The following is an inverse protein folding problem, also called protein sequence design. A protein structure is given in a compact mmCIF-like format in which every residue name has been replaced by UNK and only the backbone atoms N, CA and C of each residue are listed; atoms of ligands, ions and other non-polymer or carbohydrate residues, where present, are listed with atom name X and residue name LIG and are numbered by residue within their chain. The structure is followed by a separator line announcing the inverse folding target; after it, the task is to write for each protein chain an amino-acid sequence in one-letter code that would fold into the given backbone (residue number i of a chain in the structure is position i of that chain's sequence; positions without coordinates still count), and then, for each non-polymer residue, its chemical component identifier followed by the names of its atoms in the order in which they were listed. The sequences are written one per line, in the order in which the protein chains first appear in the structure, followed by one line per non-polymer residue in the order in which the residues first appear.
data_IF_289166554310
#
_entry.id   IF_289166554310
#
_cell.length_a   1.000
_cell.length_b   1.000
_cell.length_c   1.000
_cell.angle_alpha   90.00
_cell.angle_beta   90.00
_cell.angle_gamma   90.00
#
_symmetry.space_group_name_H-M   'P 1'
#
loop_
_entity.id
_entity.type
_entity.pdbx_description
1 polymer ?
#
# COMPACT_ATOMS: atom_id res chain seq x y z
N UNK A 1 -5.63 -47.68 -13.42
CA UNK A 1 -6.77 -46.84 -12.26
C UNK A 1 -6.64 -45.78 -11.97
N UNK A 2 -7.51 -44.74 -12.09
CA UNK A 2 -7.40 -43.17 -12.14
C UNK A 2 -8.19 -43.49 -11.02
N UNK A 3 -7.97 -43.06 -9.87
CA UNK A 3 -9.05 -42.37 -8.71
C UNK A 3 -9.44 -40.51 -9.07
N UNK A 4 -10.16 -40.37 -9.40
CA UNK A 4 -10.52 -39.17 -9.72
C UNK A 4 -11.03 -38.39 -8.18
N UNK A 5 -10.55 -37.52 -7.80
CA UNK A 5 -11.08 -36.95 -6.58
C UNK A 5 -11.56 -35.73 -7.13
N UNK A 6 -13.16 -36.23 -6.55
CA UNK A 6 -14.07 -34.98 -6.57
C UNK A 6 -14.41 -34.22 -5.34
N UNK A 7 -13.71 -33.40 -5.41
CA UNK A 7 -13.43 -32.00 -4.34
C UNK A 7 -15.20 -31.49 -4.38
N UNK A 8 -16.08 -32.02 -3.37
CA UNK A 8 -17.52 -31.34 -3.19
C UNK A 8 -16.87 -29.56 -2.32
N UNK A 9 -17.02 -28.95 -3.38
CA UNK A 9 -17.21 -27.99 -2.70
C UNK A 9 -18.86 -27.38 -1.84
N UNK A 10 -18.91 -27.57 -1.04
CA UNK A 10 -19.78 -27.35 -0.08
C UNK A 10 -19.67 -25.78 -0.01
N UNK A 11 -20.70 -25.31 -0.77
CA UNK A 11 -21.38 -23.53 -0.76
C UNK A 11 -21.53 -23.00 0.76
N UNK A 12 -21.03 -22.68 1.77
CA UNK A 12 -22.24 -22.21 2.71
C UNK A 12 -23.99 -21.78 2.50
N UNK A 13 -24.70 -22.32 2.77
CA UNK A 13 -25.61 -21.88 2.93
C UNK A 13 -25.98 -20.41 3.35
N UNK A 14 -26.52 -19.56 1.67
CA UNK A 14 -26.59 -18.29 2.68
C UNK A 14 -27.40 -17.67 3.79
N UNK A 15 -26.39 -17.34 4.81
CA UNK A 15 -27.74 -16.17 5.56
C UNK A 15 -28.42 -15.43 4.72
N UNK A 16 -29.11 -14.79 5.53
CA UNK A 16 -29.70 -13.65 5.04
C UNK A 16 -28.53 -12.56 4.88
N UNK A 17 -28.13 -12.37 3.94
CA UNK A 17 -27.18 -11.13 4.23
C UNK A 17 -27.89 -9.65 4.87
N UNK A 18 -27.62 -9.17 5.06
CA UNK A 18 -27.58 -7.69 6.13
C UNK A 18 -27.02 -7.16 4.88
N UNK A 19 -27.84 -6.31 4.02
CA UNK A 19 -26.99 -5.56 3.03
C UNK A 19 -25.70 -5.15 2.98
N UNK A 20 -24.50 -5.60 3.46
CA UNK A 20 -23.69 -4.73 3.54
C UNK A 20 -23.15 -3.77 2.74
N UNK A 21 -22.86 -2.65 3.31
CA UNK A 21 -22.80 -1.79 2.46
C UNK A 21 -21.02 -1.68 2.06
N UNK A 22 -21.01 -1.33 0.50
CA UNK A 22 -19.48 -1.53 -0.45
C UNK A 22 -19.09 0.13 -0.89
N UNK A 23 -18.36 0.58 -0.85
CA UNK A 23 -17.75 1.89 -1.20
C UNK A 23 -16.44 1.27 -2.13
N UNK A 24 -16.76 1.88 -3.47
CA UNK A 24 -15.61 2.16 -4.21
C UNK A 24 -15.02 3.42 -4.45
N UNK A 25 -14.01 3.32 -4.41
CA UNK A 25 -13.05 4.72 -4.30
C UNK A 25 -11.74 4.99 -5.46
N UNK A 26 -11.95 5.26 -6.68
CA UNK A 26 -11.02 5.62 -7.59
C UNK A 26 -10.32 6.99 -6.83
N UNK A 27 -9.16 6.91 -7.03
CA UNK A 27 -8.40 8.00 -5.79
C UNK A 27 -7.00 8.15 -6.88
N UNK A 28 -6.89 9.83 -6.58
CA UNK A 28 -5.51 10.27 -7.48
C UNK A 28 -4.60 11.00 -6.20
N UNK A 29 -3.71 11.69 -6.64
CA UNK A 29 -2.82 12.50 -5.86
C UNK A 29 -1.58 12.71 -5.89
N UNK A 30 -0.78 12.28 -5.28
CA UNK A 30 0.93 12.66 -5.10
C UNK A 30 1.26 11.89 -3.85
N UNK A 31 2.48 10.72 -4.35
CA UNK A 31 3.41 9.95 -3.38
C UNK A 31 4.98 10.76 -3.16
N UNK A 32 5.29 10.56 -2.32
CA UNK A 32 7.04 11.57 -1.83
C UNK A 32 7.51 10.43 -1.03
N UNK A 33 8.96 10.46 -0.98
CA UNK A 33 9.61 9.58 -0.53
C UNK A 33 10.02 8.39 -0.90
N UNK A 34 10.43 7.64 -0.42
CA UNK A 34 10.91 6.57 -0.93
C UNK A 34 12.46 6.50 -1.51
N UNK A 35 13.56 7.65 -0.44
CA UNK A 35 14.62 7.30 -1.14
C UNK A 35 15.39 5.89 -1.57
N UNK A 36 15.96 5.64 -1.72
CA UNK A 36 16.71 4.47 -2.07
C UNK A 36 17.99 4.71 -1.98
N UNK A 37 18.58 3.91 -1.10
CA UNK A 37 20.34 4.13 -0.73
C UNK A 37 20.80 3.55 -1.62
N UNK A 38 21.44 3.86 -2.92
CA UNK A 38 22.68 2.94 -3.59
C UNK A 38 23.72 2.62 -2.19
N UNK A 39 23.41 1.32 -2.02
CA UNK A 39 24.10 0.49 -1.40
C UNK A 39 25.89 0.36 -1.66
N UNK A 40 26.34 0.92 -2.79
CA UNK A 40 27.59 1.02 -3.24
C UNK A 40 28.18 2.80 -2.64
N UNK A 41 27.32 3.44 -2.68
CA UNK A 41 27.87 4.78 -2.30
C UNK A 41 27.78 5.16 -1.32
N UNK A 42 26.62 4.72 -0.43
CA UNK A 42 25.92 5.67 0.89
C UNK A 42 25.26 7.04 0.26
N UNK A 43 24.97 7.43 -1.24
CA UNK A 43 24.73 8.71 -1.76
C UNK A 43 22.97 8.41 -1.37
N UNK A 44 22.35 9.51 -1.35
CA UNK A 44 20.61 9.13 -0.94
C UNK A 44 20.09 10.06 -2.21
N UNK A 45 19.30 8.89 -3.39
CA UNK A 45 18.94 9.10 -4.29
C UNK A 45 17.68 10.40 -4.15
N UNK A 46 17.98 11.15 -4.41
CA UNK A 46 16.57 11.68 -4.30
C UNK A 46 15.35 11.85 -4.75
N UNK A 47 14.44 10.82 -4.67
CA UNK A 47 13.12 11.10 -5.69
C UNK A 47 12.46 12.01 -5.11
N UNK A 48 12.28 12.64 -6.55
CA UNK A 48 11.17 14.02 -6.39
C UNK A 48 9.83 12.79 -6.29
N UNK A 49 9.10 13.46 -5.33
CA UNK A 49 7.62 12.48 -5.30
C UNK A 49 6.96 12.77 -7.01
N UNK A 50 6.00 11.68 -7.18
CA UNK A 50 5.19 11.80 -8.53
C UNK A 50 3.90 11.51 -8.17
N UNK A 51 3.04 12.03 -9.25
CA UNK A 51 2.02 11.22 -9.33
C UNK A 51 1.22 9.74 -9.22
N UNK A 52 0.07 9.46 -8.25
CA UNK A 52 0.11 8.34 -7.67
C UNK A 52 -1.49 8.17 -8.37
N UNK A 53 -1.86 6.94 -9.10
CA UNK A 53 -3.12 6.30 -8.77
C UNK A 53 -3.83 5.39 -8.74
N UNK A 54 -4.77 5.10 -8.34
CA UNK A 54 -5.48 3.95 -8.10
C UNK A 54 -7.05 3.65 -7.64
N UNK A 55 -7.67 3.09 -6.47
CA UNK A 55 -8.66 2.64 -6.30
C UNK A 55 -8.38 2.41 -4.72
N UNK A 56 -9.67 1.86 -3.98
CA UNK A 56 -10.24 1.52 -2.96
C UNK A 56 -11.34 0.68 -2.99
N UNK A 57 -11.37 -0.46 -2.40
CA UNK A 57 -12.89 -1.10 -2.14
C UNK A 57 -12.87 -1.25 -0.53
N UNK A 58 -13.95 -1.17 -0.27
CA UNK A 58 -14.50 -1.48 0.68
C UNK A 58 -15.82 -1.96 1.60
N UNK A 59 -15.64 -2.87 2.45
CA UNK A 59 -16.81 -3.38 3.23
C UNK A 59 -16.77 -3.62 4.32
N UNK A 60 -18.28 -2.64 4.61
CA UNK A 60 -18.42 -2.95 6.04
C UNK A 60 -18.89 -3.60 7.23
N UNK A 61 -18.73 -4.16 7.97
CA UNK A 61 -18.08 -5.17 8.78
C UNK A 61 -18.88 -4.78 10.02
N UNK A 62 -18.85 -3.44 10.43
CA UNK A 62 -20.13 -2.95 12.20
C UNK A 62 -19.54 -1.87 12.25
N UNK A 63 -20.48 -1.22 12.33
CA UNK A 63 -20.53 0.24 12.97
C UNK A 63 -19.55 0.99 12.94
N UNK A 64 -19.32 1.66 11.28
CA UNK A 64 -18.13 2.49 10.80
C UNK A 64 -16.52 1.61 11.17
N UNK A 65 -17.03 0.56 11.11
CA UNK A 65 -15.43 -0.15 11.19
C UNK A 65 -15.75 -1.03 9.28
N UNK A 66 -14.75 -1.07 8.50
CA UNK A 66 -14.31 -1.36 6.80
C UNK A 66 -13.09 -1.59 7.30
N UNK A 67 -13.39 -3.40 6.58
CA UNK A 67 -12.23 -3.83 5.60
C UNK A 67 -12.43 -2.93 4.70
N UNK A 68 -10.68 -2.68 4.10
CA UNK A 68 -10.48 -2.17 2.70
C UNK A 68 -9.72 -2.40 2.10
N UNK A 69 -9.39 -2.70 0.66
CA UNK A 69 -8.41 -3.04 -0.11
C UNK A 69 -7.90 -2.13 -0.67
N UNK A 70 -6.96 -1.52 -0.89
CA UNK A 70 -6.14 -0.75 -1.29
C UNK A 70 -4.92 -1.22 -2.48
N UNK A 71 -5.53 -0.31 -3.81
CA UNK A 71 -4.40 -0.27 -4.97
C UNK A 71 -4.24 1.26 -5.41
N UNK A 72 -2.80 1.15 -5.17
CA UNK A 72 -2.32 2.58 -5.79
C UNK A 72 -1.14 2.28 -6.79
N UNK A 73 -0.86 2.74 -7.76
CA UNK A 73 0.34 2.95 -9.43
C UNK A 73 0.97 3.79 -8.94
N UNK A 74 2.42 4.18 -8.72
CA UNK A 74 3.09 5.01 -9.02
C UNK A 74 4.38 5.11 -10.44
N UNK A 75 4.33 6.09 -11.29
CA UNK A 75 5.59 6.22 -12.05
C UNK A 75 6.64 7.31 -12.26
N UNK A 76 7.44 7.06 -11.95
CA UNK A 76 8.61 7.52 -11.40
C UNK A 76 9.88 7.63 -12.38
N UNK A 77 10.09 9.24 -12.95
CA UNK A 77 11.86 9.03 -13.55
C UNK A 77 12.74 8.95 -12.51
N UNK A 78 13.94 8.22 -12.46
CA UNK A 78 14.85 7.95 -11.82
C UNK A 78 16.40 8.71 -12.28
N UNK A 79 16.84 9.82 -12.07
CA UNK A 79 18.14 10.51 -12.84
C UNK A 79 18.75 9.90 -12.04
N UNK A 80 19.69 8.72 -12.94
CA UNK A 80 20.87 8.12 -12.07
C UNK A 80 21.98 9.36 -12.44
N UNK A 81 22.99 9.39 -11.83
CA UNK A 81 23.72 10.82 -11.91
C UNK A 81 25.11 10.07 -12.70
N UNK A 82 25.68 10.95 -13.38
CA UNK A 82 26.82 10.15 -14.23
C UNK A 82 28.37 9.77 -13.43
N UNK A 83 28.35 8.36 -13.29
CA UNK A 83 29.62 7.89 -12.50
C UNK A 83 30.65 8.17 -13.33
N UNK A 84 32.20 7.97 -12.60
CA UNK A 84 33.48 8.07 -13.14
C UNK A 84 33.76 7.29 -14.15
N UNK A 85 32.61 6.17 -14.80
CA UNK A 85 32.65 5.20 -15.98
C UNK A 85 31.10 5.01 -16.91
N UNK A 86 30.41 6.11 -16.64
CA UNK A 86 29.25 5.82 -16.54
C UNK A 86 28.29 6.43 -17.14
N UNK A 87 27.81 7.14 -18.38
CA UNK A 87 26.96 8.17 -18.63
C UNK A 87 25.75 8.04 -17.68
N UNK A 88 25.26 9.26 -17.44
CA UNK A 88 24.09 9.89 -16.69
C UNK A 88 22.90 8.72 -17.46
N UNK A 89 21.96 8.08 -16.65
CA UNK A 89 20.73 7.05 -17.46
C UNK A 89 19.68 7.92 -16.53
N UNK A 90 18.64 7.99 -17.28
CA UNK A 90 17.29 7.95 -16.82
C UNK A 90 16.42 6.67 -16.64
N UNK A 91 16.05 6.28 -15.78
CA UNK A 91 15.60 4.95 -15.85
C UNK A 91 14.15 5.35 -15.35
N UNK A 92 12.81 4.74 -15.90
CA UNK A 92 11.58 4.50 -14.98
C UNK A 92 11.47 3.75 -14.19
N UNK A 93 11.08 3.87 -13.28
CA UNK A 93 10.54 3.10 -12.42
C UNK A 93 9.08 3.05 -11.75
N UNK A 94 9.18 1.85 -11.35
CA UNK A 94 7.29 1.66 -10.95
C UNK A 94 7.14 1.31 -9.62
N UNK A 95 5.89 2.10 -8.76
CA UNK A 95 5.40 1.30 -7.57
C UNK A 95 4.35 0.93 -7.33
N UNK A 96 4.18 -0.17 -7.40
CA UNK A 96 2.53 -0.85 -7.34
C UNK A 96 2.31 -1.22 -5.52
N UNK A 97 1.57 -0.34 -4.85
CA UNK A 97 1.00 -0.78 -3.85
C UNK A 97 -0.09 -1.90 -4.17
N UNK A 98 -0.44 -3.72 -3.22
CA UNK A 98 -1.18 -3.87 -2.83
C UNK A 98 -1.58 -4.14 -1.56
N UNK A 99 -2.50 -3.58 -0.97
CA UNK A 99 -2.66 -3.57 0.55
C UNK A 99 -4.34 -3.86 1.05
N UNK A 100 -4.26 -4.47 2.05
CA UNK A 100 -5.70 -4.73 2.72
C UNK A 100 -5.41 -4.06 4.59
N UNK A 101 -6.52 -4.17 4.63
CA UNK A 101 -6.64 -3.46 6.00
C UNK A 101 -8.10 -2.97 6.91
N UNK A 102 -8.23 -2.21 7.75
CA UNK A 102 -9.04 -1.84 8.41
C UNK A 102 -9.18 -0.03 8.49
N UNK A 103 -10.34 0.25 7.99
CA UNK A 103 -10.57 1.64 8.15
C UNK A 103 -11.87 1.90 9.23
N UNK A 104 -11.74 2.93 10.49
CA UNK A 104 -12.24 3.25 11.35
C UNK A 104 -12.90 4.76 11.15
N UNK A 105 -14.32 4.54 10.91
CA UNK A 105 -14.92 5.98 10.39
C UNK A 105 -15.52 6.56 11.90
N UNK A 106 -15.17 7.82 12.22
CA UNK A 106 -14.05 8.46 13.87
C UNK A 106 -15.65 9.34 13.80
N UNK A 107 -16.77 9.29 13.18
CA UNK A 107 -17.84 10.13 13.05
C UNK A 107 -19.27 10.03 12.12
N UNK A 108 -20.05 10.30 12.17
CA UNK A 108 -21.44 10.35 11.22
C UNK A 108 -21.33 12.24 11.24
N UNK A 109 -21.93 12.32 9.61
CA UNK A 109 -22.02 13.73 9.31
C UNK A 109 -21.89 13.91 7.78
N UNK A 110 -21.82 15.49 7.93
CA UNK A 110 -21.22 16.03 6.72
C UNK A 110 -19.72 15.87 6.07
N UNK A 111 -19.33 15.65 7.49
CA UNK A 111 -17.19 15.32 7.33
C UNK A 111 -17.73 14.39 8.39
N UNK A 112 -16.28 13.62 7.58
CA UNK A 112 -16.70 11.76 8.46
C UNK A 112 -15.12 11.47 8.57
N UNK A 113 -14.25 12.30 9.96
CA UNK A 113 -12.76 11.72 9.45
C UNK A 113 -12.51 10.55 10.13
N UNK A 114 -11.76 9.59 9.58
CA UNK A 114 -11.88 8.35 9.61
C UNK A 114 -10.06 8.00 9.89
N UNK A 115 -9.71 6.65 10.26
CA UNK A 115 -8.13 6.19 10.34
C UNK A 115 -7.87 4.75 9.76
N UNK A 116 -6.95 4.84 8.90
CA UNK A 116 -6.92 3.39 8.37
C UNK A 116 -5.03 2.71 8.69
N UNK A 117 -4.97 1.72 8.51
CA UNK A 117 -4.04 0.76 8.53
C UNK A 117 -4.30 -0.36 8.09
N UNK A 118 -3.12 -0.79 7.08
CA UNK A 118 -3.29 -1.52 6.02
C UNK A 118 -1.60 -2.53 6.47
N UNK A 119 -1.62 -3.77 5.80
CA UNK A 119 -0.40 -4.18 5.15
C UNK A 119 -0.63 -5.01 3.91
N UNK A 120 0.16 -5.46 3.62
CA UNK A 120 0.71 -6.13 2.11
C UNK A 120 1.60 -6.37 1.23
N UNK A 121 1.79 -5.83 -0.32
CA UNK A 121 2.94 -6.21 -1.08
C UNK A 121 2.90 -5.09 -1.91
N UNK A 122 4.33 -4.25 -1.77
CA UNK A 122 4.94 -3.04 -3.00
C UNK A 122 5.61 -3.95 -4.18
N UNK A 123 5.47 -3.73 -5.15
CA UNK A 123 5.79 -4.60 -6.25
C UNK A 123 6.70 -3.00 -6.59
N UNK A 124 8.18 -3.41 -6.68
CA UNK A 124 9.01 -2.17 -7.23
C UNK A 124 9.55 -3.12 -8.77
N UNK A 125 9.25 -2.12 -9.91
CA UNK A 125 9.64 -2.43 -11.20
C UNK A 125 10.95 -1.28 -11.89
N UNK A 126 12.07 -2.10 -12.02
CA UNK A 126 12.94 -1.07 -13.02
C UNK A 126 13.60 -2.33 -14.27
N UNK A 127 13.53 -1.08 -15.04
CA UNK A 127 14.42 -1.79 -16.32
C UNK A 127 14.79 -3.27 -16.30
N UNK A 128 13.83 -4.20 -15.88
CA UNK A 128 13.45 -5.79 -16.10
C UNK A 128 13.90 -6.68 -14.77
N UNK A 129 14.05 -5.68 -14.01
CA UNK A 129 13.91 -6.28 -12.29
C UNK A 129 12.56 -5.96 -11.52
N UNK A 130 11.85 -6.91 -11.48
CA UNK A 130 10.86 -7.13 -10.76
C UNK A 130 11.11 -7.25 -9.23
N UNK A 131 10.85 -6.51 -8.31
CA UNK A 131 10.74 -6.95 -6.41
C UNK A 131 9.45 -6.76 -5.91
N UNK A 132 9.32 -7.84 -5.30
CA UNK A 132 8.42 -7.77 -4.43
C UNK A 132 8.73 -7.78 -2.71
N UNK A 133 8.34 -6.78 -2.10
CA UNK A 133 8.62 -6.40 -0.61
C UNK A 133 6.99 -5.95 0.17
N UNK A 134 7.30 -6.75 1.43
CA UNK A 134 6.22 -6.38 2.38
C UNK A 134 6.52 -5.14 3.32
N UNK A 135 5.10 -4.52 3.00
CA UNK A 135 4.58 -2.93 3.40
C UNK A 135 4.07 -3.11 4.56
N UNK A 136 3.81 -2.15 5.58
CA UNK A 136 3.04 -1.51 6.46
C UNK A 136 2.30 -0.39 6.20
N UNK A 137 1.18 -0.21 6.46
CA UNK A 137 0.50 1.32 5.82
C UNK A 137 -0.39 1.98 6.99
N UNK A 138 -0.04 2.85 7.23
CA UNK A 138 -1.07 3.75 8.19
C UNK A 138 -1.60 5.28 7.97
N UNK A 139 -2.84 5.71 8.12
CA UNK A 139 -2.93 7.03 8.48
C UNK A 139 -3.98 7.87 8.44
N UNK A 140 -4.87 8.67 7.79
CA UNK A 140 -6.03 9.06 8.10
C UNK A 140 -6.80 9.80 6.99
N UNK A 141 -8.07 10.07 7.18
CA UNK A 141 -8.22 10.96 5.99
C UNK A 141 -9.77 11.62 6.34
N UNK A 142 -10.84 12.25 5.49
CA UNK A 142 -12.16 12.82 5.77
C UNK A 142 -12.26 12.53 4.76
N UNK A 143 -14.30 11.91 4.81
CA UNK A 143 -15.09 11.44 3.99
C UNK A 143 -15.87 12.75 3.88
N UNK A 144 -17.13 12.97 2.49
CA UNK A 144 -17.73 13.79 2.77
C UNK A 144 -19.02 13.66 1.88
N UNK A 145 -19.89 13.01 2.51
CA UNK A 145 -21.03 12.46 1.89
C UNK A 145 -22.02 13.44 0.80
N UNK A 146 -22.09 13.60 0.03
CA UNK A 146 -22.38 14.45 -0.85
C UNK A 146 -23.65 14.20 -1.50
N UNK A 147 -24.03 12.93 -1.34
CA UNK A 147 -25.31 12.55 -1.83
C UNK A 147 -25.44 10.90 -1.15
N UNK A 148 -26.59 9.91 -2.01
CA UNK A 148 -27.37 8.82 -0.78
C UNK A 148 -25.87 7.82 -1.54
N UNK A 149 -25.34 7.90 -2.59
CA UNK A 149 -24.42 6.83 -3.46
C UNK A 149 -23.04 7.80 -4.16
N UNK A 150 -23.09 8.71 -3.52
CA UNK A 150 -21.54 9.45 -4.26
C UNK A 150 -20.97 10.62 -2.95
N UNK A 151 -19.77 10.59 -2.89
CA UNK A 151 -19.08 11.07 -1.54
C UNK A 151 -17.61 11.35 -2.19
N UNK A 152 -16.88 12.06 -1.52
CA UNK A 152 -15.50 12.86 -1.72
C UNK A 152 -14.70 12.08 -0.50
N UNK A 153 -13.81 11.62 -0.87
CA UNK A 153 -12.75 11.63 0.34
C UNK A 153 -10.67 12.03 -0.26
N UNK A 154 -10.41 12.24 1.11
CA UNK A 154 -9.21 13.22 0.90
C UNK A 154 -8.80 12.16 2.09
N UNK A 155 -7.31 11.64 1.39
CA UNK A 155 -6.63 10.68 2.85
C UNK A 155 -5.24 11.26 2.50
N UNK A 156 -4.27 11.21 3.76
CA UNK A 156 -3.36 11.16 4.17
C UNK A 156 -2.61 9.69 4.91
N UNK A 157 -1.52 9.25 4.03
CA UNK A 157 -1.05 8.04 4.86
C UNK A 157 0.44 7.91 4.65
N UNK A 158 0.92 7.04 5.70
CA UNK A 158 2.14 6.86 5.44
C UNK A 158 2.91 5.10 5.06
N UNK A 159 3.44 4.97 4.36
CA UNK A 159 3.90 3.24 4.26
C UNK A 159 5.04 3.26 4.41
N UNK A 160 5.90 2.05 5.18
CA UNK A 160 6.98 1.45 5.55
C UNK A 160 7.46 0.10 4.84
N UNK A 161 8.27 0.07 3.88
CA UNK A 161 8.48 -0.85 3.19
C UNK A 161 9.68 -1.30 3.34
N UNK A 162 9.49 -3.14 3.71
CA UNK A 162 10.69 -3.30 4.18
C UNK A 162 11.32 -4.63 3.18
N UNK A 163 12.79 -3.57 3.07
CA UNK A 163 13.96 -4.10 1.88
C UNK A 163 14.71 -5.19 2.54
N UNK A 164 15.37 -5.35 3.30
CA UNK A 164 16.10 -6.19 3.80
C UNK A 164 15.69 -6.20 5.49
N UNK A 165 15.60 -7.92 5.21
CA UNK A 165 15.23 -7.99 7.22
C UNK A 165 16.35 -9.34 6.86
N UNK A 166 17.64 -8.88 7.82
CA UNK A 166 18.82 -9.89 8.29
C UNK A 166 18.58 -9.94 9.74
N UNK A 167 18.72 -11.22 9.86
CA UNK A 167 18.53 -11.95 11.22
C UNK A 167 19.93 -12.78 11.47
N UNK A 168 20.90 -12.03 12.24
CA UNK A 168 22.29 -12.79 12.81
C UNK A 168 21.76 -13.53 13.84
N UNK A 169 21.88 -14.63 14.24
CA UNK A 169 22.44 -15.09 15.66
C UNK A 169 24.28 -15.37 15.46
N UNK A 170 24.70 -14.93 16.11
CA UNK A 170 26.13 -15.65 16.79
C UNK A 170 26.14 -16.34 18.31
N UNK A 171 26.35 -17.12 18.53
CA UNK A 171 26.45 -18.02 19.44
C UNK A 171 28.18 -18.42 19.62
N UNK A 172 28.98 -17.60 21.07
CA UNK A 172 30.00 -18.20 21.05
C UNK A 172 30.54 -17.78 22.92
N UNK A 173 29.39 -18.35 23.24
CA UNK A 173 29.65 -18.23 24.76
C UNK A 173 28.37 -17.22 25.74
N UNK A 174 27.50 -16.32 24.52
CA UNK A 174 26.44 -16.24 24.45
C UNK A 174 25.48 -15.92 23.28
N UNK A 175 24.27 -16.03 23.28
CA UNK A 175 23.65 -15.75 21.80
C UNK A 175 23.32 -14.24 21.82
N UNK A 176 23.85 -13.37 20.72
CA UNK A 176 23.52 -12.16 20.86
C UNK A 176 22.56 -12.46 19.30
N UNK A 177 21.58 -12.12 19.14
CA UNK A 177 20.60 -11.99 18.15
C UNK A 177 21.01 -10.19 17.32
N UNK A 178 20.90 -10.09 16.51
CA UNK A 178 21.40 -9.02 15.68
C UNK A 178 20.23 -8.83 14.56
N UNK A 179 19.73 -7.72 14.46
CA UNK A 179 18.22 -7.92 13.87
C UNK A 179 18.18 -5.89 12.93
N UNK A 180 18.95 -6.50 11.76
CA UNK A 180 19.52 -5.22 10.89
C UNK A 180 18.10 -4.96 9.62
N UNK A 181 17.04 -4.24 9.91
CA UNK A 181 16.11 -3.86 8.97
C UNK A 181 16.20 -2.62 8.22
N UNK A 182 16.35 -2.65 7.15
CA UNK A 182 16.43 -1.76 6.34
C UNK A 182 14.53 -1.34 5.54
N UNK A 183 14.44 -0.34 5.61
CA UNK A 183 13.09 0.45 5.15
C UNK A 183 12.58 1.73 4.33
N UNK A 184 12.11 1.85 3.74
CA UNK A 184 11.71 2.43 3.10
C UNK A 184 10.46 3.21 3.20
N UNK A 185 10.41 4.62 3.58
CA UNK A 185 9.18 5.50 4.04
C UNK A 185 9.08 6.21 2.71
N UNK A 186 7.08 5.92 2.49
CA UNK A 186 6.75 7.06 1.68
C UNK A 186 5.35 7.68 2.70
N UNK A 187 5.32 8.94 2.08
CA UNK A 187 3.79 9.54 2.44
C UNK A 187 3.38 9.62 1.14
N UNK A 188 1.85 9.64 0.91
CA UNK A 188 1.17 9.75 0.13
C UNK A 188 -0.58 10.46 0.52
N UNK A 189 -0.53 11.54 -0.54
CA UNK A 189 -1.54 12.37 -0.38
C UNK A 189 -2.67 11.94 -1.38
N UNK A 190 -3.87 11.68 -1.73
CA UNK A 190 -4.79 11.38 -2.68
C UNK A 190 -6.59 12.30 -2.07
N UNK A 191 -6.35 12.28 -3.13
CA UNK A 191 -8.20 12.28 -3.12
C UNK A 191 -8.90 11.96 -4.68
N UNK A 192 -9.79 11.17 -3.48
CA UNK A 192 -11.20 10.33 -4.38
C UNK A 192 -12.25 10.93 -4.51
N UNK A 193 -13.26 9.90 -5.32
CA UNK A 193 -14.74 9.93 -5.51
C UNK A 193 -14.88 8.41 -4.91
N UNK A 194 -15.96 8.18 -3.89
CA UNK A 194 -16.30 7.50 -3.10
C UNK A 194 -18.11 7.24 -3.81
N UNK A 195 -18.32 6.08 -4.46
CA UNK A 195 -19.64 5.40 -4.82
C UNK A 195 -20.05 4.28 -3.70
N UNK A 196 -21.11 4.34 -3.21
CA UNK A 196 -21.83 3.68 -2.36
C UNK A 196 -22.87 2.75 -2.84
N UNK A 197 -22.78 1.41 -2.23
CA UNK A 197 -23.67 0.33 -3.03
C UNK A 197 -24.47 -0.43 -1.90
#
# INVERSE_FOLDING_TARGET
MLAALTVLLALPAAAPASAQTVEVAPVAGYRFGGDLFELATNHPLDRDGAPVFGGAVSVEMANGLWFEALFTHQQADVDVPAGPFSPPVRTRAVVNHWLAGGRQDLGTGRAVPFLTGFLGLTHYGADGDDEVRFTLGGGGGVKFPLARHLGLRLDGRVFTTFVDVDAGAACGGGCIVGLNVNVVWQAEFTAGLVLVF
#
